data_IF_335811587522
#
_entry.id   IF_335811587522
#
_cell.length_a   1.000
_cell.length_b   1.000
_cell.length_c   1.000
_cell.angle_alpha   90.00
_cell.angle_beta   90.00
_cell.angle_gamma   90.00
#
_symmetry.space_group_name_H-M   'P 1'
#
loop_
_entity.id
_entity.type
_entity.pdbx_description
1 polymer ?
#
# COMPACT_ATOMS: atom_id res chain seq x y z
N UNK A 1 18.91 18.50 13.06
CA UNK A 1 17.99 17.06 12.99
C UNK A 1 17.05 16.62 13.58
N UNK A 2 15.76 16.70 13.39
CA UNK A 2 15.04 16.26 14.39
C UNK A 2 14.46 14.73 13.92
N UNK A 3 14.64 13.75 14.28
CA UNK A 3 14.52 12.49 14.43
C UNK A 3 13.00 12.00 15.06
N UNK A 4 12.02 12.54 14.05
CA UNK A 4 10.72 11.82 14.63
C UNK A 4 10.72 10.73 14.09
N UNK A 5 10.64 9.25 14.78
CA UNK A 5 10.23 8.26 14.61
C UNK A 5 9.10 8.19 15.37
N UNK A 6 7.47 7.79 15.17
CA UNK A 6 6.57 7.16 15.19
C UNK A 6 6.42 5.48 14.99
N UNK A 7 6.84 4.58 16.39
CA UNK A 7 6.68 3.53 16.50
C UNK A 7 5.43 3.24 17.05
N UNK A 8 4.37 2.21 16.28
CA UNK A 8 3.63 1.37 17.21
C UNK A 8 3.79 0.04 17.42
N UNK A 9 3.85 -0.37 18.29
CA UNK A 9 4.09 -2.30 18.21
C UNK A 9 2.73 -2.32 18.70
N UNK A 10 1.79 -3.46 18.41
CA UNK A 10 0.53 -3.78 19.20
C UNK A 10 0.86 -4.35 20.58
N UNK A 11 0.22 -4.65 21.68
CA UNK A 11 0.12 -5.07 22.68
C UNK A 11 0.71 -6.55 22.64
N UNK A 12 0.54 -7.43 21.81
CA UNK A 12 1.15 -8.68 21.37
C UNK A 12 2.28 -9.18 20.83
N UNK A 13 2.92 -7.58 20.29
CA UNK A 13 3.74 -7.89 19.72
C UNK A 13 4.14 -8.39 18.53
N UNK A 14 3.04 -8.60 18.13
CA UNK A 14 2.83 -9.84 16.43
C UNK A 14 2.51 -8.43 15.20
N UNK A 15 2.38 -7.09 15.49
CA UNK A 15 2.10 -6.21 14.73
C UNK A 15 2.65 -4.55 14.96
N UNK A 16 3.34 -3.94 14.03
CA UNK A 16 4.32 -2.65 14.51
C UNK A 16 4.12 -1.91 12.90
N UNK A 17 3.93 -0.80 12.94
CA UNK A 17 3.87 0.53 11.94
C UNK A 17 4.74 1.29 12.46
N UNK A 18 6.11 2.08 12.01
CA UNK A 18 6.96 2.78 12.38
C UNK A 18 6.54 4.06 10.85
N UNK A 19 6.61 4.84 11.01
CA UNK A 19 7.25 6.23 10.69
C UNK A 19 8.53 6.83 10.53
N UNK A 20 9.23 6.89 9.53
CA UNK A 20 10.54 7.39 9.76
C UNK A 20 10.70 7.87 8.29
N UNK A 21 11.21 8.94 8.45
CA UNK A 21 12.23 9.56 7.24
C UNK A 21 13.61 9.66 7.62
N UNK A 22 14.30 8.60 6.76
CA UNK A 22 16.17 8.28 7.47
C UNK A 22 16.87 9.44 6.48
N UNK A 23 17.60 9.43 7.01
CA UNK A 23 18.49 10.80 5.79
C UNK A 23 19.07 9.91 4.63
N UNK A 24 19.18 8.57 4.76
CA UNK A 24 19.05 7.82 3.19
C UNK A 24 18.10 6.59 3.22
N UNK A 25 16.41 7.06 2.63
CA UNK A 25 15.30 6.51 2.55
C UNK A 25 15.34 5.17 1.75
N UNK A 26 14.91 4.71 1.93
CA UNK A 26 14.33 3.48 1.02
C UNK A 26 13.53 4.20 0.19
N UNK A 27 13.51 3.96 -1.19
CA UNK A 27 13.14 4.60 -2.22
C UNK A 27 12.07 3.50 -3.13
N UNK A 28 10.66 3.87 -3.05
CA UNK A 28 10.07 2.76 -4.15
C UNK A 28 9.48 4.00 -5.42
N UNK A 29 10.44 3.21 -6.25
CA UNK A 29 9.94 4.54 -7.90
C UNK A 29 11.43 5.16 -7.38
N UNK A 30 11.05 6.44 -6.92
CA UNK A 30 11.62 8.15 -6.54
C UNK A 30 11.00 8.56 -5.56
N UNK A 31 10.41 7.96 -4.82
CA UNK A 31 9.77 8.40 -3.33
C UNK A 31 9.98 7.90 -2.10
N UNK A 32 10.33 8.63 -1.27
CA UNK A 32 10.69 8.14 0.07
C UNK A 32 9.42 7.52 0.52
N UNK A 33 10.41 6.18 0.88
CA UNK A 33 9.20 5.31 2.11
C UNK A 33 8.76 6.27 3.24
N UNK A 34 7.41 6.41 3.81
CA UNK A 34 7.11 7.14 4.91
C UNK A 34 6.79 6.47 5.51
N UNK A 35 6.47 4.99 5.77
CA UNK A 35 5.72 4.33 6.49
C UNK A 35 6.02 2.44 6.27
N UNK A 36 6.40 2.06 7.13
CA UNK A 36 6.64 0.63 7.19
C UNK A 36 5.52 -0.27 7.90
N UNK A 37 5.12 -1.28 7.35
CA UNK A 37 4.28 -2.16 8.20
C UNK A 37 4.74 -3.49 7.81
N UNK A 38 4.74 -4.41 9.33
CA UNK A 38 4.39 -5.93 9.40
C UNK A 38 3.97 -6.63 9.87
N UNK A 39 3.71 -7.88 9.70
CA UNK A 39 3.63 -9.07 11.04
C UNK A 39 4.55 -9.88 11.04
N UNK A 40 4.42 -10.42 12.39
CA UNK A 40 5.58 -11.53 12.55
C UNK A 40 4.28 -13.04 13.35
N UNK A 41 4.53 -14.03 12.84
CA UNK A 41 3.92 -14.90 13.31
C UNK A 41 4.13 -15.40 15.23
N UNK A 42 5.15 -14.86 15.31
CA UNK A 42 6.16 -14.73 17.37
C UNK A 42 6.22 -13.57 17.49
N UNK A 43 6.68 -13.24 19.03
CA UNK A 43 6.95 -11.92 19.41
C UNK A 43 8.40 -12.19 19.03
N UNK A 44 9.00 -12.93 18.71
CA UNK A 44 10.58 -13.11 18.31
C UNK A 44 11.14 -13.07 17.09
N UNK A 45 10.07 -13.98 16.39
CA UNK A 45 10.03 -13.89 14.71
C UNK A 45 10.21 -12.80 14.23
N UNK A 46 11.26 -13.34 12.49
CA UNK A 46 10.95 -12.29 11.46
C UNK A 46 9.52 -12.02 11.47
N UNK A 47 9.80 -10.99 10.44
CA UNK A 47 8.58 -10.51 9.55
C UNK A 47 7.97 -11.55 8.69
N UNK A 48 6.54 -11.49 8.78
CA UNK A 48 6.26 -12.91 7.87
C UNK A 48 5.88 -11.83 6.28
N UNK A 49 5.60 -11.06 6.60
CA UNK A 49 5.56 -10.08 5.36
C UNK A 49 5.41 -8.78 5.95
N UNK A 50 6.07 -7.82 4.75
CA UNK A 50 6.02 -6.41 4.88
C UNK A 50 5.27 -5.63 3.99
N UNK A 51 4.68 -4.00 4.38
CA UNK A 51 4.05 -3.48 3.51
C UNK A 51 4.80 -2.19 3.61
N UNK A 52 5.12 -1.47 2.61
CA UNK A 52 5.82 -0.34 2.50
C UNK A 52 4.89 0.78 2.03
N UNK A 53 4.94 1.94 2.39
CA UNK A 53 4.07 3.31 1.88
C UNK A 53 5.17 4.31 1.31
N UNK A 54 5.02 5.51 0.23
CA UNK A 54 5.73 6.12 0.18
C UNK A 54 5.23 7.12 0.88
N UNK A 55 6.00 8.12 0.79
CA UNK A 55 5.50 9.78 1.03
C UNK A 55 4.21 9.67 0.25
N UNK A 56 2.89 10.58 0.45
CA UNK A 56 2.28 11.02 -0.10
C UNK A 56 1.06 10.11 -0.83
N UNK A 57 1.09 8.64 -0.33
CA UNK A 57 -0.04 7.72 -0.34
C UNK A 57 -1.39 8.09 0.70
N UNK A 58 -2.43 8.39 -0.11
CA UNK A 58 -3.77 8.69 0.60
C UNK A 58 -3.89 7.97 2.02
N UNK A 59 -3.58 8.99 3.61
CA UNK A 59 -3.79 8.39 4.48
C UNK A 59 -4.86 7.54 4.69
N UNK A 60 -6.19 7.83 4.39
CA UNK A 60 -7.23 6.94 4.28
C UNK A 60 -6.84 5.56 4.24
N UNK A 61 -6.71 4.87 2.93
CA UNK A 61 -6.05 4.14 2.31
C UNK A 61 -5.05 3.27 3.48
N UNK A 62 -4.16 4.21 4.11
CA UNK A 62 -3.14 3.03 5.35
C UNK A 62 -3.81 3.17 6.32
N UNK A 63 -4.84 4.13 6.42
CA UNK A 63 -5.74 3.68 7.89
C UNK A 63 -6.84 2.78 7.80
N UNK A 64 -7.33 2.72 6.80
CA UNK A 64 -8.30 1.46 6.36
C UNK A 64 -7.44 -0.28 6.29
N UNK A 65 -6.21 0.25 6.06
CA UNK A 65 -5.40 -1.40 5.93
C UNK A 65 -4.82 -1.30 7.38
N UNK A 66 -4.44 -0.35 8.17
CA UNK A 66 -4.40 -0.47 9.56
C UNK A 66 -5.22 -1.34 10.68
N UNK A 67 -6.75 -0.64 10.22
CA UNK A 67 -7.97 -1.39 10.49
C UNK A 67 -8.48 -2.56 10.19
N UNK A 68 -8.11 -2.89 8.71
CA UNK A 68 -8.39 -4.21 8.20
C UNK A 68 -7.22 -4.85 8.89
N UNK A 69 -6.12 -4.51 8.90
CA UNK A 69 -4.38 -5.65 9.97
C UNK A 69 -5.10 -5.72 11.56
N UNK A 70 -5.51 -4.78 12.16
CA UNK A 70 -5.79 -4.58 13.96
C UNK A 70 -7.13 -5.66 13.78
N UNK A 71 -8.25 -5.72 13.16
CA UNK A 71 -9.56 -6.75 12.89
C UNK A 71 -9.14 -8.33 13.08
N UNK A 72 -8.11 -8.73 12.80
CA UNK A 72 -7.55 -9.94 11.97
C UNK A 72 -7.45 -10.93 13.71
N UNK A 73 -7.53 -11.96 13.54
CA UNK A 73 -7.15 -13.09 14.72
C UNK A 73 -5.89 -13.56 14.34
N UNK A 74 -5.31 -13.68 13.33
CA UNK A 74 -4.12 -14.47 12.77
C UNK A 74 -3.26 -13.06 12.05
N UNK A 75 -2.75 -11.99 11.96
CA UNK A 75 -2.00 -11.27 11.19
C UNK A 75 -1.25 -11.57 10.07
N UNK A 76 -0.70 -12.69 10.03
CA UNK A 76 0.18 -13.56 9.15
C UNK A 76 -0.45 -14.38 8.01
N UNK A 77 -1.82 -14.63 8.51
CA UNK A 77 -2.70 -15.63 7.78
C UNK A 77 -3.09 -15.50 6.22
N UNK A 78 -3.34 -15.74 5.21
CA UNK A 78 -3.94 -15.49 3.88
C UNK A 78 -5.34 -16.12 3.75
N UNK A 79 -6.13 -15.14 4.33
CA UNK A 79 -7.50 -16.00 3.98
C UNK A 79 -8.28 -15.81 2.73
N UNK A 80 -7.34 -15.19 1.93
CA UNK A 80 -7.67 -14.93 0.50
C UNK A 80 -7.11 -15.18 -0.74
N UNK A 81 -7.03 -15.80 -2.17
CA UNK A 81 -6.18 -15.62 -2.89
C UNK A 81 -6.27 -14.23 -3.59
N UNK A 82 -5.37 -14.04 -4.77
CA UNK A 82 -4.93 -12.51 -5.35
C UNK A 82 -5.69 -11.87 -6.29
N UNK A 83 -7.06 -12.70 -6.31
CA UNK A 83 -8.25 -12.79 -7.14
C UNK A 83 -9.14 -11.55 -6.62
N UNK A 84 -9.11 -11.56 -5.48
CA UNK A 84 -10.27 -10.71 -4.21
C UNK A 84 -9.61 -9.10 -4.81
N UNK A 85 -8.58 -8.64 -4.81
CA UNK A 85 -7.83 -7.47 -4.61
C UNK A 85 -8.74 -6.99 -6.25
N UNK A 86 -8.65 -7.95 -7.38
CA UNK A 86 -8.99 -7.32 -8.64
C UNK A 86 -10.31 -7.39 -8.79
N UNK A 87 -10.89 -8.37 -8.06
CA UNK A 87 -12.69 -7.99 -7.97
C UNK A 87 -13.37 -6.94 -7.44
N UNK A 88 -12.35 -6.63 -6.27
CA UNK A 88 -12.37 -5.46 -5.51
C UNK A 88 -12.53 -3.88 -6.29
N UNK A 89 -10.98 -4.17 -7.18
CA UNK A 89 -11.07 -2.93 -8.14
C UNK A 89 -12.02 -3.12 -8.90
N UNK A 90 -12.40 -3.99 -9.78
CA UNK A 90 -13.76 -3.84 -10.91
C UNK A 90 -14.61 -3.78 -10.46
N UNK A 91 -14.90 -3.75 -9.21
CA UNK A 91 -16.00 -3.96 -8.52
C UNK A 91 -16.38 -1.92 -8.46
N UNK A 92 -15.49 -1.30 -8.73
CA UNK A 92 -15.25 -0.09 -7.83
C UNK A 92 -14.89 0.35 -9.91
N UNK A 93 -14.93 0.31 -10.79
CA UNK A 93 -14.89 0.40 -12.07
C UNK A 93 -13.63 0.62 -12.54
N UNK A 94 -12.43 0.29 -11.74
CA UNK A 94 -11.16 -0.04 -12.16
C UNK A 94 -10.68 -1.07 -13.32
N UNK A 95 -10.05 -1.20 -14.66
CA UNK A 95 -10.39 -1.95 -15.78
C UNK A 95 -8.50 -2.65 -15.36
N UNK A 96 -8.36 -3.90 -16.31
CA UNK A 96 -7.26 -4.40 -16.61
C UNK A 96 -6.85 -3.84 -17.67
N UNK A 97 -5.02 -3.71 -17.60
CA UNK A 97 -4.52 -3.19 -18.93
C UNK A 97 -5.16 -4.44 -19.55
N UNK A 98 -4.96 -4.06 -21.06
CA UNK A 98 -5.23 -5.04 -22.14
C UNK A 98 -3.88 -5.70 -22.36
N UNK A 99 -3.15 -5.48 -22.37
CA UNK A 99 -1.50 -5.44 -23.09
C UNK A 99 -0.72 -6.48 -21.97
N UNK A 100 -1.40 -6.05 -20.20
CA UNK A 100 -0.73 -6.70 -19.06
C UNK A 100 -1.72 -7.17 -18.26
N UNK A 101 -2.26 -7.98 -18.76
CA UNK A 101 -3.87 -8.52 -17.44
C UNK A 101 -2.92 -8.34 -16.20
N UNK A 102 -2.03 -8.35 -15.76
CA UNK A 102 -1.41 -8.40 -14.25
C UNK A 102 -1.82 -6.83 -13.32
N UNK A 103 -2.08 -6.05 -14.54
CA UNK A 103 -2.10 -4.33 -13.94
C UNK A 103 -3.59 -4.29 -14.05
N UNK A 104 -4.22 -3.37 -13.50
CA UNK A 104 -5.66 -2.69 -13.30
C UNK A 104 -5.18 -1.55 -12.90
N UNK A 105 -5.81 -0.14 -13.89
CA UNK A 105 -5.49 0.97 -13.80
C UNK A 105 -7.18 1.85 -13.79
N UNK A 106 -7.34 2.73 -12.56
CA UNK A 106 -8.27 3.34 -12.54
C UNK A 106 -9.11 3.78 -14.10
N UNK A 107 -10.18 4.46 -13.55
CA UNK A 107 -10.75 4.92 -15.34
C UNK A 107 -9.88 6.61 -15.34
N UNK A 108 -9.31 6.93 -14.49
CA UNK A 108 -8.02 8.65 -15.07
C UNK A 108 -7.07 8.21 -15.79
N UNK A 109 -6.33 6.86 -15.29
CA UNK A 109 -5.12 6.29 -15.64
C UNK A 109 -3.97 7.07 -15.03
N UNK A 110 -4.52 7.80 -13.83
CA UNK A 110 -3.81 7.98 -12.77
C UNK A 110 -3.07 7.35 -12.04
N UNK A 111 -3.90 5.89 -11.24
CA UNK A 111 -3.32 5.06 -10.70
C UNK A 111 -3.27 3.83 -11.08
N UNK A 112 -2.62 2.98 -10.59
CA UNK A 112 -2.39 1.76 -10.80
C UNK A 112 -2.10 0.56 -10.09
N UNK A 113 -2.72 -0.45 -10.03
CA UNK A 113 -2.18 -1.51 -9.28
C UNK A 113 -1.51 -2.41 -10.12
N UNK A 114 -0.80 -2.99 -9.68
CA UNK A 114 0.26 -4.71 -10.52
C UNK A 114 0.17 -5.90 -9.39
N UNK A 115 -0.21 -7.03 -9.95
CA UNK A 115 0.70 -8.19 -9.42
C UNK A 115 1.87 -8.18 -10.38
N UNK A 116 3.39 -8.85 -9.60
CA UNK A 116 4.13 -8.99 -10.30
C UNK A 116 5.61 -9.07 -9.51
N UNK A 117 6.69 -9.09 -10.30
CA UNK A 117 8.05 -8.67 -10.01
C UNK A 117 8.25 -7.70 -8.97
N UNK A 118 8.45 -8.21 -7.74
CA UNK A 118 9.02 -7.18 -6.59
C UNK A 118 10.80 -6.50 -7.34
N UNK A 119 10.75 -5.18 -6.79
CA UNK A 119 12.19 -4.43 -7.17
C UNK A 119 12.93 -5.42 -5.90
N UNK A 120 14.16 -5.90 -6.85
CA UNK A 120 14.92 -6.57 -5.94
C UNK A 120 16.00 -6.30 -4.71
N UNK A 121 15.55 -5.09 -4.45
CA UNK A 121 16.30 -4.38 -3.31
C UNK A 121 15.52 -3.82 -1.88
N UNK A 122 15.43 -4.51 -1.40
CA UNK A 122 14.89 -3.94 0.34
C UNK A 122 13.78 -4.16 0.33
N UNK A 123 12.77 -5.13 -0.29
CA UNK A 123 11.41 -5.09 0.29
C UNK A 123 12.13 -6.52 0.93
N UNK A 124 11.62 -6.86 2.32
CA UNK A 124 11.51 -7.43 3.25
C UNK A 124 10.41 -8.79 3.48
N UNK A 125 10.76 -9.71 2.92
CA UNK A 125 9.33 -10.86 3.39
C UNK A 125 10.11 -12.39 4.11
N UNK A 126 8.81 -12.75 4.42
CA UNK A 126 9.38 -13.99 5.14
C UNK A 126 9.42 -15.28 4.98
N UNK A 127 9.18 -15.08 3.53
CA UNK A 127 9.53 -16.33 2.30
C UNK A 127 10.62 -16.13 2.24
N UNK A 128 12.30 -16.27 2.54
CA UNK A 128 13.20 -16.44 2.11
C UNK A 128 13.69 -17.65 1.44
N UNK A 129 12.21 -18.86 0.74
CA UNK A 129 12.38 -19.29 -0.45
C UNK A 129 12.23 -19.31 -1.87
N UNK A 130 11.11 -17.54 -1.52
CA UNK A 130 11.14 -17.68 -2.73
C UNK A 130 12.18 -16.94 -3.77
N UNK A 131 12.37 -17.31 -4.97
CA UNK A 131 13.35 -17.25 -6.22
C UNK A 131 12.76 -16.32 -6.85
N UNK A 132 11.64 -15.69 -6.81
CA UNK A 132 11.03 -14.69 -7.87
C UNK A 132 9.94 -13.98 -7.20
N UNK A 133 9.77 -13.49 -5.93
CA UNK A 133 8.91 -12.88 -4.93
C UNK A 133 7.75 -11.74 -5.54
N UNK A 134 6.74 -12.57 -6.15
CA UNK A 134 5.47 -11.64 -7.03
C UNK A 134 4.86 -11.34 -5.82
N UNK A 135 4.65 -9.78 -5.83
CA UNK A 135 4.00 -9.10 -4.73
C UNK A 135 3.08 -7.94 -5.25
N UNK A 136 2.32 -7.37 -4.40
CA UNK A 136 1.16 -6.03 -5.01
C UNK A 136 2.24 -4.75 -5.14
N UNK A 137 2.03 -3.81 -5.79
CA UNK A 137 2.54 -2.23 -6.36
C UNK A 137 1.14 -1.64 -6.64
N UNK A 138 1.25 -0.47 -6.06
CA UNK A 138 0.37 0.46 -6.31
C UNK A 138 1.00 1.62 -6.66
N UNK A 139 0.92 2.64 -7.67
CA UNK A 139 1.06 3.73 -7.78
C UNK A 139 -0.08 4.68 -8.03
N UNK A 140 0.73 6.62 -8.20
CA UNK A 140 -0.40 7.25 -8.90
C UNK A 140 0.78 8.33 -9.37
N UNK A 141 0.84 8.11 -11.24
CA UNK A 141 1.44 8.58 -12.02
C UNK A 141 0.46 9.68 -12.79
N UNK A 142 -0.36 10.72 -12.11
CA UNK A 142 -0.82 11.71 -13.38
C UNK A 142 -0.52 11.94 -14.65
N UNK A 143 0.68 11.84 -14.87
CA UNK A 143 0.99 12.43 -15.98
C UNK A 143 2.17 11.47 -16.57
N UNK A 144 1.81 10.19 -17.40
CA UNK A 144 2.99 9.50 -17.72
C UNK A 144 4.72 10.45 -18.00
N UNK A 145 5.40 9.82 -17.32
CA UNK A 145 6.76 10.76 -17.26
C UNK A 145 7.13 11.84 -16.81
N UNK A 146 6.25 12.16 -15.83
CA UNK A 146 6.28 13.46 -14.45
C UNK A 146 6.71 12.66 -13.51
N UNK A 147 7.02 11.27 -13.43
CA UNK A 147 7.22 10.93 -11.95
C UNK A 147 5.96 10.64 -11.30
N UNK A 148 6.27 9.83 -9.90
CA UNK A 148 5.08 9.05 -9.31
C UNK A 148 4.90 10.09 -8.62
N UNK A 149 3.72 10.34 -8.05
CA UNK A 149 3.36 11.24 -7.21
C UNK A 149 3.54 10.14 -5.65
N UNK A 150 3.12 9.18 -5.42
CA UNK A 150 3.30 8.48 -4.58
C UNK A 150 3.38 6.19 -5.21
N UNK A 151 3.62 5.82 -4.21
CA UNK A 151 3.77 4.28 -4.52
C UNK A 151 3.57 3.78 -2.90
N UNK A 152 2.98 2.60 -3.42
CA UNK A 152 3.06 0.86 -2.36
C UNK A 152 3.26 0.22 -2.57
N UNK A 153 3.97 -0.84 -1.71
CA UNK A 153 4.34 -2.00 -2.05
C UNK A 153 4.09 -3.48 -1.27
N UNK A 154 3.54 -4.13 -1.35
CA UNK A 154 3.27 -5.26 -0.20
C UNK A 154 4.38 -7.01 -0.96
N UNK A 155 4.60 -7.03 0.34
CA UNK A 155 5.86 -8.23 -0.03
C UNK A 155 5.05 -9.31 -0.72
N UNK A 156 5.26 -10.51 -0.91
CA UNK A 156 4.98 -11.51 -1.87
C UNK A 156 3.99 -12.27 -0.64
N UNK A 157 4.41 -12.46 0.74
CA UNK A 157 3.79 -12.79 1.26
C UNK A 157 2.54 -11.85 1.92
N UNK A 158 2.30 -11.03 1.89
CA UNK A 158 1.34 -9.89 2.20
C UNK A 158 -0.18 -10.90 2.41
N UNK A 159 -0.79 -10.94 2.96
CA UNK A 159 -2.37 -11.75 2.76
C UNK A 159 -3.18 -10.54 1.56
N UNK A 160 -3.96 -11.12 0.88
CA UNK A 160 -4.35 -10.62 -0.34
C UNK A 160 -5.96 -10.07 0.49
N UNK A 161 -6.36 -10.18 1.18
CA UNK A 161 -7.69 -9.94 1.77
C UNK A 161 -6.83 -8.20 2.80
N UNK A 162 -6.05 -8.48 3.31
CA UNK A 162 -5.19 -6.69 3.64
C UNK A 162 -5.27 -6.32 2.07
N UNK A 163 -4.70 -6.32 1.28
CA UNK A 163 -4.40 -5.61 -0.45
C UNK A 163 -5.57 -5.26 -0.49
N UNK A 164 -6.36 -5.94 -0.64
CA UNK A 164 -7.81 -5.71 -1.10
C UNK A 164 -8.59 -4.66 -0.13
N UNK A 165 -8.18 -4.44 0.86
CA UNK A 165 -8.73 -3.72 2.12
C UNK A 165 -8.21 -2.48 1.77
N UNK A 166 -6.69 -2.29 1.27
CA UNK A 166 -5.86 -1.28 0.82
C UNK A 166 -6.66 -0.92 -0.82
N UNK A 167 -6.98 -1.45 -1.68
CA UNK A 167 -7.75 -1.69 -2.97
C UNK A 167 -9.08 -0.83 -3.09
N UNK A 168 -9.82 -1.59 -2.02
CA UNK A 168 -10.81 -1.03 -1.36
C UNK A 168 -10.96 1.15 -1.02
N UNK A 169 -10.29 0.88 -0.55
CA UNK A 169 -10.41 2.25 -0.03
C UNK A 169 -9.47 3.37 -1.09
N UNK A 170 -8.82 2.89 -1.69
CA UNK A 170 -7.73 3.49 -2.86
C UNK A 170 -8.63 4.10 -3.81
N UNK A 171 -9.46 3.39 -4.30
CA UNK A 171 -10.66 2.84 -5.82
C UNK A 171 -11.70 3.89 -5.17
N UNK A 172 -12.11 3.99 -3.36
CA UNK A 172 -13.25 4.31 -3.17
C UNK A 172 -13.77 5.78 -4.19
N UNK A 173 -15.10 6.23 -4.67
CA UNK A 173 -15.77 7.22 -4.73
C UNK A 173 -15.85 8.25 -3.76
N UNK A 174 -15.77 7.66 -2.44
CA UNK A 174 -16.66 8.36 -1.56
C UNK A 174 -15.52 9.48 -1.09
N UNK A 175 -16.20 11.07 -0.95
CA UNK A 175 -15.38 11.97 -0.98
C UNK A 175 -14.58 11.65 0.54
N UNK A 176 -13.07 11.78 0.77
CA UNK A 176 -12.13 11.71 1.73
C UNK A 176 -12.38 13.32 2.40
N UNK A 177 -12.11 13.32 3.74
CA UNK A 177 -11.61 14.47 4.57
C UNK A 177 -10.33 14.86 4.19
N UNK A 178 -9.85 16.30 3.22
CA UNK A 178 -8.91 17.02 3.37
C UNK A 178 -8.83 18.37 3.56
N UNK A 179 -8.22 18.64 4.29
CA UNK A 179 -8.21 20.42 4.60
C UNK A 179 -7.49 21.08 3.73
N UNK A 180 -6.42 20.14 2.35
CA UNK A 180 -5.78 20.71 1.59
C UNK A 180 -5.70 20.17 0.30
N UNK A 181 -6.31 20.56 -0.59
CA UNK A 181 -5.79 19.15 -1.80
C UNK A 181 -4.04 19.80 -2.94
N UNK A 182 -3.96 18.95 -2.56
CA UNK A 182 -2.38 18.57 -3.87
C UNK A 182 -2.57 19.93 -5.10
N UNK A 183 -1.94 20.86 -4.82
CA UNK A 183 -1.75 21.69 -6.74
C UNK A 183 -2.60 20.95 -8.04
N UNK A 184 -1.56 19.55 -7.56
CA UNK A 184 -1.16 18.56 -8.65
C UNK A 184 -2.68 17.74 -9.01
N UNK A 185 -3.29 17.84 -8.07
CA UNK A 185 -4.95 16.86 -7.74
C UNK A 185 -6.08 17.71 -8.30
N UNK A 186 -5.99 19.01 -8.45
CA UNK A 186 -7.11 20.26 -8.53
C UNK A 186 -7.50 19.31 -9.67
N UNK A 187 -9.42 19.52 -9.08
CA UNK A 187 -10.54 19.21 -10.16
C UNK A 187 -10.80 17.25 -10.34
N UNK A 188 -9.84 16.71 -9.63
CA UNK A 188 -9.79 15.23 -9.88
C UNK A 188 -10.36 14.44 -8.48
N UNK A 189 -10.38 15.32 -7.78
CA UNK A 189 -11.02 15.18 -6.06
C UNK A 189 -12.54 15.88 -5.24
N UNK A 190 -13.37 14.74 -5.54
CA UNK A 190 -14.45 15.68 -4.50
C UNK A 190 -14.40 16.05 -3.00
N UNK A 191 -14.17 16.95 -2.77
CA UNK A 191 -14.36 17.36 -1.29
C UNK A 191 -15.11 17.47 -0.54
N UNK A 192 -15.34 17.19 0.81
CA UNK A 192 -16.61 17.13 1.86
C UNK A 192 -16.02 18.44 2.83
N UNK A 193 -17.00 19.32 2.86
CA UNK A 193 -17.10 20.42 3.66
C UNK A 193 -16.50 19.87 5.17
N UNK A 194 -15.80 20.44 6.39
CA UNK A 194 -15.87 20.27 7.71
C UNK A 194 -16.86 21.00 8.22
N UNK A 195 -17.85 20.25 9.04
CA UNK A 195 -18.37 21.63 9.69
C UNK A 195 -18.49 21.66 11.20
#
# INVERSE_FOLDING_TARGET
MIRSTSLYIAPDALRWAQWVLPDEPILLGDRPVAWTVSARADETGLAQWTAYFSTGVPPETVADFLLALEARPDPAHGYAGPHLVFETLAERGWTRDIDDPTVVCDPQLAAGMALGALPEDGIQDGDVLATEPSGWQAWCEPRIGAGYLWTAVFSASTPHDLVAAFAASLASPEPVLRHTLPDSSRGQLCLRPTV
#
